data_IF_497388450839
#
_entry.id   IF_497388450839
#
_cell.length_a   1.000
_cell.length_b   1.000
_cell.length_c   1.000
_cell.angle_alpha   90.00
_cell.angle_beta   90.00
_cell.angle_gamma   90.00
#
_symmetry.space_group_name_H-M   'P 1'
#
loop_
_entity.id
_entity.type
_entity.pdbx_description
1 polymer ?
#
# COMPACT_ATOMS: atom_id res chain seq x y z
N UNK A 1 13.75 -50.77 36.77
CA UNK A 1 15.21 -50.24 36.54
C UNK A 1 15.31 -51.10 35.00
N UNK A 2 15.49 -49.26 34.04
CA UNK A 2 15.77 -49.53 32.80
C UNK A 2 16.42 -47.96 32.70
N UNK A 3 17.79 -48.67 32.30
CA UNK A 3 18.38 -47.09 31.50
C UNK A 3 18.11 -46.52 30.59
N UNK A 4 18.00 -45.63 30.38
CA UNK A 4 17.94 -44.70 28.81
C UNK A 4 19.31 -44.10 29.10
N UNK A 5 19.67 -44.33 27.69
CA UNK A 5 20.90 -43.97 26.99
C UNK A 5 20.41 -43.10 25.70
N UNK A 6 20.93 -41.59 26.33
CA UNK A 6 20.85 -40.37 25.56
C UNK A 6 22.10 -40.42 24.11
N UNK A 7 21.64 -40.35 23.37
CA UNK A 7 22.75 -39.85 21.89
C UNK A 7 22.71 -38.79 22.20
N UNK A 8 23.84 -38.03 22.35
CA UNK A 8 24.04 -36.57 22.07
C UNK A 8 24.95 -36.50 20.46
N UNK A 9 23.86 -35.74 19.52
CA UNK A 9 24.67 -35.62 18.07
C UNK A 9 25.64 -34.63 18.47
N UNK A 10 27.15 -34.31 18.47
CA UNK A 10 27.71 -33.25 18.26
C UNK A 10 28.25 -33.59 16.44
N UNK A 11 26.97 -32.64 16.07
CA UNK A 11 27.99 -32.06 14.66
C UNK A 11 28.15 -30.72 15.25
N UNK A 12 30.14 -31.22 14.59
CA UNK A 12 30.41 -29.85 14.71
C UNK A 12 30.45 -29.15 12.70
N UNK A 13 29.37 -28.51 12.64
CA UNK A 13 29.40 -27.99 11.30
C UNK A 13 30.27 -26.38 11.49
N UNK A 14 31.42 -26.64 11.90
CA UNK A 14 32.64 -25.02 11.40
C UNK A 14 32.68 -25.00 10.37
N UNK A 15 32.28 -24.98 9.59
CA UNK A 15 31.75 -24.70 8.31
C UNK A 15 32.18 -23.07 8.37
N UNK A 16 32.99 -22.08 8.20
CA UNK A 16 32.80 -20.60 8.16
C UNK A 16 32.13 -20.25 6.60
N UNK A 17 30.79 -19.79 7.13
CA UNK A 17 29.71 -19.58 6.10
C UNK A 17 30.09 -18.38 5.32
N UNK A 18 29.69 -19.08 3.86
CA UNK A 18 30.42 -18.01 2.73
C UNK A 18 29.87 -16.28 3.30
N UNK A 19 30.87 -15.91 2.73
CA UNK A 19 30.96 -14.00 3.34
C UNK A 19 29.00 -13.67 2.64
N UNK A 20 28.37 -13.46 3.70
CA UNK A 20 26.99 -13.31 3.50
C UNK A 20 26.98 -11.94 2.53
N UNK A 21 26.72 -11.56 1.34
CA UNK A 21 27.07 -10.69 0.49
C UNK A 21 26.06 -9.37 1.52
N UNK A 22 26.86 -8.40 2.13
CA UNK A 22 26.40 -7.50 3.21
C UNK A 22 25.33 -6.35 2.14
N UNK A 23 25.71 -6.59 1.09
CA UNK A 23 24.72 -5.43 -0.07
C UNK A 23 23.16 -6.12 0.49
N UNK A 24 22.12 -5.41 0.02
CA UNK A 24 20.86 -5.49 0.73
C UNK A 24 20.23 -4.97 -0.97
N UNK A 25 20.18 -3.47 -1.36
CA UNK A 25 19.64 -3.36 -2.17
C UNK A 25 20.96 -2.46 -2.99
N UNK A 26 20.85 -2.46 -4.20
CA UNK A 26 21.32 -1.63 -5.54
C UNK A 26 20.55 -0.82 -5.86
N UNK A 27 20.80 0.85 -6.09
CA UNK A 27 19.09 1.78 -6.53
C UNK A 27 19.73 2.58 -7.34
N UNK A 28 19.73 3.00 -8.96
CA UNK A 28 19.85 4.01 -9.69
C UNK A 28 18.09 4.10 -9.77
N UNK A 29 19.06 5.91 -8.97
CA UNK A 29 17.37 6.92 -8.86
C UNK A 29 17.45 7.94 -10.37
N UNK A 30 16.19 7.92 -10.67
CA UNK A 30 16.20 8.39 -11.95
C UNK A 30 16.23 10.21 -11.60
N UNK A 31 16.62 10.42 -12.96
CA UNK A 31 17.50 12.07 -12.42
C UNK A 31 16.19 12.75 -12.74
N UNK A 32 14.79 11.97 -13.22
CA UNK A 32 13.41 12.77 -12.56
C UNK A 32 12.60 12.19 -11.15
N UNK A 33 13.00 11.62 -10.70
CA UNK A 33 12.54 10.83 -9.72
C UNK A 33 11.83 11.24 -8.48
N UNK A 34 12.14 12.64 -8.59
CA UNK A 34 11.78 13.85 -7.58
C UNK A 34 11.29 14.96 -8.42
N UNK A 35 9.59 15.37 -8.27
CA UNK A 35 9.14 16.18 -8.74
C UNK A 35 9.31 17.51 -9.12
N UNK A 36 9.85 18.00 -7.70
CA UNK A 36 10.31 19.58 -7.65
C UNK A 36 11.44 19.67 -7.18
N UNK A 37 12.33 21.20 -7.54
CA UNK A 37 13.81 21.29 -6.62
C UNK A 37 13.67 21.24 -5.25
N UNK A 38 14.15 21.15 -4.81
CA UNK A 38 14.32 20.77 -3.17
C UNK A 38 13.18 19.33 -2.42
N UNK A 39 12.77 18.43 -3.43
CA UNK A 39 12.34 17.54 -2.64
C UNK A 39 13.27 16.74 -2.54
N UNK A 40 12.96 15.60 -1.85
CA UNK A 40 13.78 14.76 -1.03
C UNK A 40 13.03 13.46 -0.96
N UNK A 41 13.86 12.13 -0.85
CA UNK A 41 13.82 10.96 -1.08
C UNK A 41 14.50 10.40 -0.05
N UNK A 42 13.52 8.98 0.39
CA UNK A 42 14.05 8.40 1.70
C UNK A 42 13.40 6.81 1.20
N UNK A 43 14.73 5.99 1.92
CA UNK A 43 14.51 4.36 1.75
C UNK A 43 14.89 3.87 2.70
N UNK A 44 13.70 2.97 3.53
CA UNK A 44 13.81 2.19 4.96
C UNK A 44 13.88 1.39 4.37
N UNK A 45 14.28 0.20 5.02
CA UNK A 45 14.82 -0.97 4.82
C UNK A 45 14.31 -1.83 6.17
N UNK A 46 13.41 -2.84 6.57
CA UNK A 46 13.07 -3.59 7.82
C UNK A 46 12.70 -4.65 7.64
N UNK A 47 13.22 -5.20 8.72
CA UNK A 47 12.91 -6.77 8.96
C UNK A 47 11.01 -6.79 9.19
N UNK A 48 10.84 -8.21 9.15
CA UNK A 48 9.33 -9.16 9.39
C UNK A 48 8.62 -8.32 11.06
N UNK A 49 9.63 -7.91 11.73
CA UNK A 49 9.21 -7.39 12.85
C UNK A 49 8.91 -5.92 12.80
N UNK A 50 9.34 -5.09 11.70
CA UNK A 50 9.19 -3.73 11.68
C UNK A 50 10.45 -3.00 12.36
N UNK A 51 11.70 -3.47 12.78
CA UNK A 51 13.09 -3.10 13.02
C UNK A 51 13.30 -2.72 11.93
N UNK A 52 13.77 -1.33 11.72
CA UNK A 52 14.64 -0.61 10.92
C UNK A 52 16.08 -1.36 10.60
N UNK A 53 16.66 -1.47 9.57
CA UNK A 53 17.86 -2.41 9.14
C UNK A 53 18.42 -1.22 8.51
N UNK A 54 17.84 -0.54 7.36
CA UNK A 54 18.83 0.73 6.44
C UNK A 54 17.93 1.36 6.75
N UNK A 55 18.88 3.37 6.16
CA UNK A 55 18.05 4.12 6.14
C UNK A 55 18.67 5.08 5.30
N UNK A 56 18.31 5.45 4.13
CA UNK A 56 19.14 6.17 3.14
C UNK A 56 17.83 7.42 2.76
N UNK A 57 18.66 8.51 2.79
CA UNK A 57 18.39 9.77 2.32
C UNK A 57 18.64 9.94 0.57
N UNK A 58 17.68 10.02 -0.15
CA UNK A 58 18.48 10.00 -1.53
C UNK A 58 18.14 11.58 -2.65
N UNK A 59 18.84 11.52 -3.59
CA UNK A 59 18.32 12.86 -4.33
C UNK A 59 18.46 12.09 -6.19
N UNK A 60 17.83 13.03 -6.68
CA UNK A 60 17.50 12.81 -8.51
C UNK A 60 18.46 12.32 -8.88
N UNK A 61 18.57 11.35 -9.79
CA UNK A 61 19.96 10.92 -10.47
C UNK A 61 21.32 10.04 -9.18
N UNK A 62 21.17 9.80 -8.16
CA UNK A 62 21.58 9.24 -7.58
C UNK A 62 21.84 7.45 -7.55
N UNK A 63 22.98 6.83 -7.16
CA UNK A 63 23.39 5.84 -7.29
C UNK A 63 23.53 5.24 -6.02
N UNK A 64 23.02 4.11 -5.81
CA UNK A 64 22.72 4.12 -3.64
C UNK A 64 22.85 2.60 -3.86
N UNK A 65 23.61 2.23 -2.76
CA UNK A 65 23.75 0.57 -2.27
C UNK A 65 23.45 0.80 -1.09
N UNK A 66 22.52 0.23 -0.63
CA UNK A 66 22.56 -0.33 0.82
C UNK A 66 23.24 -1.07 1.79
N UNK A 67 23.56 -1.66 2.58
CA UNK A 67 24.60 -2.51 2.99
C UNK A 67 24.14 -2.73 4.46
N UNK A 68 23.67 -3.94 4.99
CA UNK A 68 23.65 -4.17 6.62
C UNK A 68 24.60 -5.57 7.03
N UNK A 69 25.30 -5.73 7.67
CA UNK A 69 26.36 -6.71 8.18
C UNK A 69 25.29 -7.69 8.78
N UNK A 70 24.83 -6.59 9.51
CA UNK A 70 23.80 -7.68 11.29
C UNK A 70 22.87 -7.96 10.55
N UNK A 71 22.50 -8.04 9.80
CA UNK A 71 20.64 -8.50 9.16
C UNK A 71 21.13 -10.01 8.42
N UNK A 72 20.30 -11.29 9.13
CA UNK A 72 20.91 -11.90 8.47
C UNK A 72 19.80 -12.33 7.77
N UNK A 73 18.49 -11.91 7.14
CA UNK A 73 17.12 -12.50 6.66
C UNK A 73 17.62 -12.43 5.05
N UNK A 74 16.74 -13.29 4.42
CA UNK A 74 16.49 -12.44 2.87
C UNK A 74 15.40 -12.30 2.01
N UNK A 75 14.59 -11.68 2.68
CA UNK A 75 13.38 -10.89 2.68
C UNK A 75 13.29 -9.75 3.34
N UNK A 76 13.39 -8.79 3.54
CA UNK A 76 12.86 -7.23 4.50
C UNK A 76 11.76 -6.51 3.51
N UNK A 77 11.36 -5.66 4.15
CA UNK A 77 10.13 -4.26 3.66
C UNK A 77 11.21 -3.36 2.92
N UNK A 78 10.41 -2.72 2.09
CA UNK A 78 11.21 -1.50 1.64
C UNK A 78 9.78 -0.75 1.88
N UNK A 79 10.25 0.78 2.74
CA UNK A 79 9.49 1.86 2.31
C UNK A 79 10.36 3.16 2.02
N UNK A 80 9.66 2.82 0.53
CA UNK A 80 9.98 4.62 -0.27
C UNK A 80 9.07 5.81 0.45
N UNK A 81 9.64 6.87 0.64
CA UNK A 81 9.09 8.40 0.91
C UNK A 81 9.51 9.10 0.14
N UNK A 82 8.70 9.89 -0.48
CA UNK A 82 8.55 10.87 -1.55
C UNK A 82 8.19 12.25 -0.12
N UNK A 83 9.10 13.59 -0.31
CA UNK A 83 8.69 14.86 0.45
C UNK A 83 9.08 15.88 -0.38
N UNK A 84 7.96 16.46 -0.85
CA UNK A 84 7.28 17.70 -1.04
C UNK A 84 7.05 18.80 -0.32
N UNK A 85 7.07 19.99 -0.73
CA UNK A 85 6.33 21.35 0.10
C UNK A 85 5.03 20.56 0.67
N UNK A 86 4.04 20.34 -0.16
CA UNK A 86 2.82 20.68 0.39
C UNK A 86 2.50 18.83 0.64
N UNK A 87 3.14 17.82 -0.21
CA UNK A 87 2.64 16.44 -0.21
C UNK A 87 3.96 15.06 0.48
N UNK A 88 3.36 14.18 0.63
CA UNK A 88 4.37 13.30 1.53
C UNK A 88 3.71 11.96 1.26
N UNK A 89 4.37 11.40 -0.03
CA UNK A 89 3.63 9.78 -0.54
C UNK A 89 4.64 8.92 0.54
N UNK A 90 4.24 7.67 0.58
CA UNK A 90 4.78 6.70 1.27
C UNK A 90 4.47 5.69 0.69
N UNK A 91 5.19 4.59 0.11
CA UNK A 91 4.81 2.87 -0.52
C UNK A 91 5.79 2.06 0.52
N UNK A 92 5.02 1.17 1.15
CA UNK A 92 5.97 -0.14 1.62
C UNK A 92 5.52 -1.24 0.62
N UNK A 93 6.71 -2.16 0.58
CA UNK A 93 6.97 -2.86 -0.20
C UNK A 93 7.32 -4.43 0.66
N UNK A 94 6.03 -5.13 0.42
CA UNK A 94 6.83 -6.80 1.44
C UNK A 94 7.66 -8.00 0.80
N UNK A 95 8.47 -8.62 1.42
CA UNK A 95 9.02 -9.91 0.85
C UNK A 95 9.85 -9.48 -0.51
N UNK A 96 10.49 -8.20 -0.22
CA UNK A 96 11.63 -7.87 -1.15
C UNK A 96 12.91 -8.38 -0.69
N UNK A 97 13.28 -8.87 -1.65
CA UNK A 97 14.61 -10.03 -1.98
C UNK A 97 15.82 -9.25 -2.22
N UNK A 98 16.58 -9.44 -1.46
CA UNK A 98 18.47 -8.53 -1.69
C UNK A 98 18.25 -8.43 -3.74
N UNK A 99 19.07 -7.67 -3.63
CA UNK A 99 19.41 -7.32 -5.29
C UNK A 99 18.96 -5.78 -5.67
N UNK A 100 18.34 -5.84 -6.81
CA UNK A 100 18.38 -4.71 -7.93
C UNK A 100 16.76 -4.14 -7.21
N UNK A 101 16.82 -2.92 -6.47
CA UNK A 101 15.35 -1.91 -6.53
C UNK A 101 15.02 -0.97 -7.57
N UNK A 102 14.39 -0.70 -7.91
CA UNK A 102 14.20 0.50 -9.09
C UNK A 102 12.43 0.78 -8.31
N UNK A 103 12.91 2.43 -8.09
CA UNK A 103 12.10 3.08 -7.01
C UNK A 103 10.70 3.32 -7.98
N UNK A 104 9.55 3.37 -7.02
CA UNK A 104 8.51 3.63 -7.97
C UNK A 104 8.49 5.29 -8.52
N UNK A 105 7.78 5.28 -9.69
CA UNK A 105 7.83 6.96 -10.08
C UNK A 105 7.21 7.77 -9.28
N UNK A 106 7.53 8.44 -8.76
CA UNK A 106 6.71 9.40 -7.90
C UNK A 106 5.41 9.94 -8.51
N UNK A 107 5.23 9.91 -9.65
CA UNK A 107 3.48 10.12 -10.50
C UNK A 107 3.48 9.04 -11.25
N UNK A 108 2.38 8.52 -10.45
CA UNK A 108 2.12 7.30 -10.56
C UNK A 108 -0.14 7.55 -11.00
N UNK A 109 0.05 9.08 -11.31
CA UNK A 109 -1.26 9.22 -12.25
C UNK A 109 -1.42 9.42 -13.05
N UNK A 110 -0.24 9.33 -14.29
CA UNK A 110 -0.54 9.36 -15.91
C UNK A 110 -0.23 8.16 -16.28
N UNK A 111 -0.07 7.09 -15.68
CA UNK A 111 0.53 5.64 -16.32
C UNK A 111 -0.41 5.34 -17.61
N UNK A 112 0.27 4.73 -18.56
CA UNK A 112 -0.46 4.55 -19.97
C UNK A 112 -1.78 3.64 -20.12
N UNK A 113 -2.67 4.27 -19.99
CA UNK A 113 -4.55 3.49 -19.97
C UNK A 113 -4.28 2.15 -21.38
N UNK A 114 -4.66 1.28 -20.76
CA UNK A 114 -4.84 0.08 -21.84
C UNK A 114 -6.21 0.26 -22.22
N UNK A 115 -7.08 1.76 -22.03
CA UNK A 115 -8.04 2.36 -22.60
C UNK A 115 -9.28 2.56 -21.70
N UNK A 116 -10.91 2.68 -22.08
CA UNK A 116 -11.88 2.97 -20.85
C UNK A 116 -12.72 1.99 -21.12
N UNK A 117 -13.60 1.77 -20.42
CA UNK A 117 -14.40 0.54 -20.15
C UNK A 117 -15.79 2.05 -19.64
N UNK A 118 -17.36 0.24 -20.31
CA UNK A 118 -18.36 1.11 -19.91
C UNK A 118 -19.15 0.47 -18.81
N UNK A 119 -19.65 0.37 -17.90
CA UNK A 119 -20.35 -0.26 -17.16
C UNK A 119 -21.68 -0.02 -16.49
N UNK A 120 -22.37 -0.58 -16.72
CA UNK A 120 -23.83 0.15 -15.82
C UNK A 120 -24.27 -1.10 -14.97
N UNK A 121 -25.36 0.07 -13.56
CA UNK A 121 -25.10 -0.59 -12.49
C UNK A 121 -26.94 -1.24 -12.31
N UNK A 122 -27.43 -1.88 -11.80
CA UNK A 122 -28.48 -1.89 -11.18
C UNK A 122 -28.41 -2.48 -9.85
N UNK A 123 -29.38 -2.58 -9.33
CA UNK A 123 -30.29 -3.00 -7.98
C UNK A 123 -29.26 -2.29 -7.12
N UNK A 124 -29.25 -0.53 -7.05
CA UNK A 124 -28.63 -0.28 -6.24
C UNK A 124 -29.70 0.11 -5.29
N UNK A 125 -29.81 0.07 -3.74
CA UNK A 125 -30.09 0.26 -2.93
C UNK A 125 -30.24 1.98 -2.37
N UNK A 126 -31.69 1.79 -1.86
CA UNK A 126 -31.93 3.30 -1.99
C UNK A 126 -30.90 3.61 -0.22
N UNK A 127 -30.75 5.31 -0.60
CA UNK A 127 -29.56 6.10 0.43
C UNK A 127 -28.55 5.34 0.51
N UNK A 128 -27.87 4.54 -0.62
CA UNK A 128 -26.62 3.73 -0.43
C UNK A 128 -25.62 4.68 -1.37
N UNK A 129 -24.37 4.36 -1.17
CA UNK A 129 -23.40 5.39 -1.89
C UNK A 129 -22.35 3.86 -2.16
N UNK A 130 -21.79 4.35 -3.52
CA UNK A 130 -21.18 3.21 -3.91
C UNK A 130 -19.61 3.64 -4.78
N UNK A 131 -18.73 3.35 -4.22
CA UNK A 131 -17.68 3.70 -4.71
C UNK A 131 -17.08 2.27 -5.34
N UNK A 132 -16.63 2.83 -6.77
CA UNK A 132 -16.62 2.01 -8.28
C UNK A 132 -14.96 2.01 -8.43
N UNK A 133 -13.83 1.23 -8.39
CA UNK A 133 -12.49 1.52 -8.64
C UNK A 133 -11.88 0.53 -8.90
N UNK A 134 -11.59 1.00 -10.45
CA UNK A 134 -10.91 0.30 -11.25
C UNK A 134 -9.05 0.30 -11.07
N UNK A 135 -8.59 -0.09 -12.14
CA UNK A 135 -6.98 -0.13 -11.62
C UNK A 135 -6.71 0.77 -11.99
N UNK A 136 -7.12 1.95 -13.08
CA UNK A 136 -7.19 2.76 -13.24
C UNK A 136 -7.43 4.69 -12.52
N UNK A 137 -8.78 4.33 -12.39
CA UNK A 137 -9.79 5.47 -11.96
C UNK A 137 -10.61 4.59 -11.15
N UNK A 138 -11.30 6.00 -10.10
CA UNK A 138 -12.32 5.73 -9.51
C UNK A 138 -13.51 6.39 -9.85
N UNK A 139 -14.57 5.46 -9.27
CA UNK A 139 -15.89 6.83 -9.69
C UNK A 139 -16.74 6.55 -8.58
N UNK A 140 -18.22 7.30 -8.68
CA UNK A 140 -18.86 7.61 -7.25
C UNK A 140 -20.21 7.11 -8.11
N UNK A 141 -21.00 6.34 -7.79
CA UNK A 141 -22.44 5.98 -8.02
C UNK A 141 -23.44 5.59 -6.95
N UNK A 142 -24.99 6.05 -7.06
CA UNK A 142 -25.42 6.09 -6.02
C UNK A 142 -26.86 6.10 -6.78
N UNK A 143 -28.17 5.34 -6.06
CA UNK A 143 -29.31 5.72 -6.24
C UNK A 143 -29.87 6.63 -6.85
N UNK A 144 -29.19 7.99 -6.90
CA UNK A 144 -29.58 9.64 -7.18
C UNK A 144 -28.47 10.27 -8.24
N UNK A 145 -27.75 8.97 -8.59
CA UNK A 145 -26.78 9.37 -9.43
C UNK A 145 -26.76 8.63 -10.81
N UNK A 146 -26.22 8.78 -11.60
CA UNK A 146 -26.04 7.95 -13.17
C UNK A 146 -25.43 6.51 -12.97
N UNK A 147 -26.17 5.45 -12.62
CA UNK A 147 -26.16 3.91 -12.98
C UNK A 147 -25.43 3.32 -14.10
N UNK A 148 -24.23 4.89 -14.73
CA UNK A 148 -23.27 3.94 -15.45
C UNK A 148 -22.00 4.99 -15.20
N UNK A 149 -20.94 4.29 -15.37
CA UNK A 149 -19.51 4.99 -15.16
C UNK A 149 -18.95 4.53 -16.63
N UNK A 150 -17.53 5.13 -16.78
CA UNK A 150 -16.66 5.32 -17.58
C UNK A 150 -15.50 4.82 -16.91
N UNK A 151 -14.94 3.92 -16.77
CA UNK A 151 -13.61 3.91 -16.03
C UNK A 151 -12.28 3.35 -17.23
N UNK A 152 -11.18 4.45 -16.93
CA UNK A 152 -9.97 4.40 -17.02
C UNK A 152 -9.67 3.22 -16.61
N UNK A 153 -8.78 2.27 -17.48
CA UNK A 153 -8.43 0.77 -16.78
C UNK A 153 -6.55 1.33 -17.78
N UNK A 154 -5.95 0.52 -16.68
CA UNK A 154 -4.57 0.61 -17.13
C UNK A 154 -3.77 -1.09 -17.08
N UNK A 155 -4.65 -1.97 -16.96
CA UNK A 155 -4.57 -3.12 -17.99
C UNK A 155 -6.13 -3.64 -18.50
N UNK A 156 -5.70 -4.45 -19.46
CA UNK A 156 -7.29 -5.20 -19.73
C UNK A 156 -7.01 -6.58 -20.46
N UNK A 157 -7.81 -7.35 -19.76
CA UNK A 157 -8.85 -7.43 -18.82
C UNK A 157 -8.35 -6.83 -17.62
N UNK A 158 -9.59 -6.41 -16.56
CA UNK A 158 -8.94 -5.50 -15.16
C UNK A 158 -10.45 -6.18 -14.30
N UNK A 159 -10.13 -5.77 -12.86
CA UNK A 159 -11.09 -5.98 -11.96
C UNK A 159 -12.21 -4.84 -11.55
N UNK A 160 -13.02 -5.14 -10.95
CA UNK A 160 -13.94 -3.56 -10.61
C UNK A 160 -13.66 -4.04 -9.10
N UNK A 161 -13.17 -3.07 -8.18
CA UNK A 161 -13.70 -3.10 -6.97
C UNK A 161 -14.46 -2.29 -6.49
N UNK A 162 -15.56 -2.40 -6.24
CA UNK A 162 -16.63 -1.91 -5.62
C UNK A 162 -17.01 -2.03 -4.30
N UNK A 163 -16.94 -0.65 -3.08
CA UNK A 163 -17.47 -0.63 -1.76
C UNK A 163 -18.88 -0.28 -1.59
N UNK A 164 -19.29 -0.45 -0.86
CA UNK A 164 -20.75 0.76 -0.44
C UNK A 164 -20.64 0.97 0.94
N UNK A 165 -21.76 2.52 1.22
CA UNK A 165 -21.58 3.02 2.33
C UNK A 165 -23.34 3.01 2.39
N UNK A 166 -23.32 3.18 3.69
CA UNK A 166 -24.95 3.79 4.26
C UNK A 166 -24.70 4.82 4.63
N UNK A 167 -25.49 5.86 4.33
CA UNK A 167 -25.74 7.43 5.21
C UNK A 167 -24.36 8.22 4.86
N UNK A 168 -22.97 7.82 3.76
CA UNK A 168 -22.33 8.78 2.99
C UNK A 168 -21.19 8.53 3.94
N UNK A 169 -21.60 7.97 5.46
CA UNK A 169 -20.64 7.78 6.46
C UNK A 169 -19.19 7.04 6.10
N UNK A 170 -19.30 5.80 6.21
CA UNK A 170 -17.88 5.06 5.82
C UNK A 170 -18.81 3.59 4.96
N UNK A 171 -17.28 3.01 3.80
CA UNK A 171 -17.88 2.01 3.49
C UNK A 171 -18.02 0.67 4.14
N UNK A 172 -18.69 -0.18 4.21
CA UNK A 172 -18.63 -1.49 5.46
C UNK A 172 -18.75 -3.08 4.66
N UNK A 173 -19.07 -2.72 3.52
CA UNK A 173 -18.99 -3.95 2.42
C UNK A 173 -18.32 -3.70 0.57
N UNK A 174 -17.56 -4.84 0.44
CA UNK A 174 -17.53 -5.00 -0.90
C UNK A 174 -17.83 -6.06 -1.75
N UNK A 175 -17.36 -5.73 -3.05
CA UNK A 175 -16.59 -6.66 -4.25
C UNK A 175 -15.97 -6.55 -4.79
N UNK A 176 -15.45 -7.72 -5.69
CA UNK A 176 -14.61 -7.95 -6.28
C UNK A 176 -14.57 -8.51 -7.80
N UNK A 177 -15.47 -7.70 -8.87
CA UNK A 177 -16.02 -8.32 -9.98
C UNK A 177 -14.63 -8.24 -11.35
N UNK A 178 -14.40 -9.74 -11.56
CA UNK A 178 -13.49 -9.86 -12.48
C UNK A 178 -14.27 -9.63 -13.78
N UNK A 179 -12.94 -9.52 -15.23
CA UNK A 179 -12.65 -9.53 -16.54
C UNK A 179 -13.92 -7.87 -16.81
N UNK A 180 -13.52 -7.04 -16.61
CA UNK A 180 -13.76 -5.77 -16.90
C UNK A 180 -12.90 -5.50 -18.16
N UNK A 181 -13.38 -5.07 -19.46
CA UNK A 181 -12.28 -4.89 -20.57
C UNK A 181 -12.66 -3.53 -21.19
N UNK A 182 -11.67 -3.12 -21.97
CA UNK A 182 -11.84 -1.58 -22.38
C UNK A 182 -12.03 -2.37 -24.12
N UNK A 183 -13.03 -1.04 -24.22
CA UNK A 183 -13.96 -1.03 -25.42
C UNK A 183 -15.03 -2.52 -25.07
N UNK A 184 -14.92 -3.11 -24.33
CA UNK A 184 -16.02 -3.69 -24.65
C UNK A 184 -17.58 -2.86 -24.13
N UNK A 185 -18.69 -3.45 -25.18
CA UNK A 185 -19.98 -2.79 -24.64
C UNK A 185 -20.49 -2.70 -23.22
N UNK A 186 -21.42 -1.65 -23.09
CA UNK A 186 -22.05 -1.53 -21.47
C UNK A 186 -21.95 -2.71 -20.58
N UNK A 187 -21.05 -3.30 -19.81
CA UNK A 187 -21.47 -4.34 -18.78
C UNK A 187 -21.96 -3.81 -17.58
N UNK A 188 -23.66 -5.25 -17.80
CA UNK A 188 -24.44 -5.18 -16.30
C UNK A 188 -23.68 -5.62 -15.05
N UNK A 189 -23.41 -4.89 -14.09
CA UNK A 189 -23.46 -5.30 -13.16
C UNK A 189 -24.43 -5.46 -11.98
N UNK A 190 -24.49 -6.09 -11.14
CA UNK A 190 -25.92 -6.17 -10.04
C UNK A 190 -24.97 -5.45 -8.67
N UNK A 191 -25.65 -4.71 -8.20
CA UNK A 191 -24.72 -4.21 -6.87
C UNK A 191 -25.78 -5.12 -5.60
N UNK A 192 -26.27 -5.65 -6.13
CA UNK A 192 -26.99 -6.81 -5.33
C UNK A 192 -25.39 -7.85 -4.65
N UNK A 193 -24.49 -7.68 -5.40
CA UNK A 193 -23.17 -8.63 -5.42
C UNK A 193 -22.71 -8.06 -4.36
N UNK A 194 -22.42 -6.60 -3.83
CA UNK A 194 -21.89 -5.86 -3.02
C UNK A 194 -22.06 -6.32 -1.34
N UNK A 195 -21.38 -7.28 -1.29
CA UNK A 195 -21.64 -8.15 0.27
C UNK A 195 -21.43 -8.35 0.99
N UNK A 196 -20.22 -8.66 0.98
CA UNK A 196 -18.59 -9.31 1.70
C UNK A 196 -18.35 -8.28 2.72
N UNK A 197 -18.28 -7.92 3.83
CA UNK A 197 -18.13 -7.37 4.81
C UNK A 197 -16.28 -6.79 4.98
N UNK A 198 -16.31 -5.81 4.87
CA UNK A 198 -15.30 -4.79 5.47
C UNK A 198 -13.92 -5.45 6.56
N UNK A 199 -12.89 -5.93 6.62
CA UNK A 199 -12.45 -6.17 7.81
C UNK A 199 -12.38 -4.64 8.63
N UNK A 200 -12.52 -4.09 10.07
CA UNK A 200 -12.41 -2.81 10.43
C UNK A 200 -10.62 -3.46 11.04
N UNK A 201 -9.67 -1.85 11.02
CA UNK A 201 -8.48 -2.24 11.87
C UNK A 201 -8.75 -0.62 12.29
N UNK A 202 -8.50 -0.32 13.61
CA UNK A 202 -8.13 0.87 14.70
C UNK A 202 -6.99 0.89 15.15
N UNK A 203 -6.56 2.14 15.02
CA UNK A 203 -5.41 2.47 16.19
C UNK A 203 -5.74 3.93 16.45
N UNK A 204 -5.01 4.19 17.82
CA UNK A 204 -4.91 5.26 18.76
C UNK A 204 -3.78 6.23 17.96
N UNK A 205 -3.93 7.19 16.93
CA UNK A 205 -3.53 8.58 16.56
C UNK A 205 -3.06 9.05 17.95
N UNK A 206 -1.58 9.06 18.00
CA UNK A 206 -1.14 10.03 18.93
C UNK A 206 -1.51 11.56 19.06
N UNK A 207 -1.48 11.72 20.49
CA UNK A 207 -2.12 12.76 21.28
C UNK A 207 -1.73 14.53 20.29
N UNK A 208 -0.50 14.03 19.69
CA UNK A 208 -0.04 14.85 19.01
C UNK A 208 -0.37 15.52 17.61
N UNK A 209 -1.22 14.67 17.08
CA UNK A 209 -2.18 14.93 15.78
C UNK A 209 -3.27 15.12 16.01
N UNK A 210 -4.01 16.30 15.13
CA UNK A 210 -5.31 16.51 15.11
C UNK A 210 -6.23 15.53 14.10
N UNK A 211 -6.02 15.17 12.95
CA UNK A 211 -6.23 14.75 11.60
C UNK A 211 -5.57 13.86 10.87
N UNK A 212 -5.68 12.62 10.33
CA UNK A 212 -5.18 11.35 9.84
C UNK A 212 -5.93 11.08 8.31
N UNK A 213 -5.33 10.48 7.53
CA UNK A 213 -5.49 10.38 6.19
C UNK A 213 -4.61 9.10 6.08
N UNK A 214 -5.09 7.84 5.47
CA UNK A 214 -4.33 6.62 4.82
C UNK A 214 -4.93 5.95 3.58
N UNK A 215 -3.76 6.42 2.72
CA UNK A 215 -4.61 5.82 1.18
C UNK A 215 -4.08 4.21 1.49
N UNK A 216 -4.74 3.27 1.24
CA UNK A 216 -4.26 2.32 1.32
C UNK A 216 -4.80 1.52 -0.73
N UNK A 217 -3.81 0.48 -1.21
CA UNK A 217 -3.65 0.17 -1.77
C UNK A 217 -3.54 -1.36 -2.11
N UNK A 218 -4.54 -1.65 -2.88
CA UNK A 218 -4.53 -3.39 -3.02
C UNK A 218 -3.73 -4.22 -4.32
N UNK A 219 -3.22 -5.14 -4.38
CA UNK A 219 -2.38 -5.63 -5.79
C UNK A 219 -2.88 -6.85 -5.50
N UNK A 220 -3.18 -6.91 -7.06
CA UNK A 220 -3.43 -8.33 -7.57
C UNK A 220 -2.91 -9.27 -7.75
N UNK A 221 -1.59 -9.07 -7.89
CA UNK A 221 -0.31 -10.03 -7.11
C UNK A 221 0.78 -9.19 -6.65
N UNK A 222 1.80 -9.98 -6.08
CA UNK A 222 2.73 -9.43 -5.45
C UNK A 222 3.44 -8.71 -6.47
N UNK A 223 4.36 -7.78 -6.17
CA UNK A 223 5.01 -6.60 -6.84
C UNK A 223 4.36 -6.49 -8.17
N UNK A 224 3.24 -6.48 -8.05
CA UNK A 224 2.48 -5.96 -9.55
C UNK A 224 1.71 -4.73 -9.15
N UNK A 225 2.82 -3.68 -9.11
CA UNK A 225 2.45 -2.92 -9.22
C UNK A 225 1.79 -1.65 -10.26
N UNK A 226 1.61 -1.73 -11.43
CA UNK A 226 0.56 -1.46 -12.43
C UNK A 226 -0.83 -2.44 -12.51
N UNK A 227 -1.03 -2.97 -11.55
CA UNK A 227 -2.51 -3.90 -11.40
C UNK A 227 -2.78 -3.59 -9.76
N UNK A 228 -3.17 -2.30 -9.54
CA UNK A 228 -3.20 -2.07 -8.62
C UNK A 228 -4.63 -0.84 -8.03
N UNK A 229 -5.01 -0.92 -6.99
CA UNK A 229 -6.63 -0.49 -6.73
C UNK A 229 -6.63 -0.20 -5.12
N UNK A 230 -7.00 1.31 -5.43
CA UNK A 230 -7.29 1.85 -4.22
C UNK A 230 -8.48 1.79 -3.56
N UNK A 231 -8.40 0.96 -2.28
CA UNK A 231 -9.17 0.13 -1.68
C UNK A 231 -9.53 0.13 -0.15
N UNK A 232 -9.15 1.64 0.23
CA UNK A 232 -9.20 1.74 1.96
C UNK A 232 -8.75 3.19 1.87
N UNK A 233 -10.11 4.44 2.18
CA UNK A 233 -9.60 5.92 2.33
C UNK A 233 -9.66 5.51 4.09
N UNK A 234 -9.06 5.62 4.64
CA UNK A 234 -9.24 6.02 6.30
C UNK A 234 -9.30 6.85 6.85
N UNK A 235 -10.22 7.06 7.97
CA UNK A 235 -10.31 8.85 8.47
C UNK A 235 -10.31 8.44 10.17
N UNK A 236 -10.59 9.47 10.55
CA UNK A 236 -9.85 9.38 12.07
C UNK A 236 -11.49 9.85 13.14
N UNK A 237 -11.57 8.93 13.48
CA UNK A 237 -12.97 8.76 14.22
C UNK A 237 -12.53 8.36 15.72
N UNK A 238 -13.38 9.61 16.69
CA UNK A 238 -12.70 9.27 18.19
C UNK A 238 -11.05 9.44 18.61
N UNK A 239 -10.18 10.06 17.99
CA UNK A 239 -9.01 10.08 17.87
C UNK A 239 -8.28 8.54 17.86
N UNK A 240 -8.94 8.04 16.80
CA UNK A 240 -8.42 6.58 16.19
C UNK A 240 -8.25 6.86 14.92
N UNK A 241 -7.23 6.93 14.03
CA UNK A 241 -7.52 6.08 12.42
C UNK A 241 -8.14 5.08 12.30
N UNK A 242 -9.09 5.09 11.33
CA UNK A 242 -10.11 3.45 11.13
C UNK A 242 -9.47 2.91 9.56
N UNK A 243 -9.27 2.07 9.59
CA UNK A 243 -9.15 1.70 7.90
C UNK A 243 -9.85 0.71 7.85
N UNK A 244 -10.96 0.19 6.53
CA UNK A 244 -11.47 -0.75 5.87
C UNK A 244 -11.14 -1.23 4.85
N UNK A 245 -10.68 -2.71 5.35
CA UNK A 245 -10.12 -3.61 3.87
C UNK A 245 -10.63 -4.61 4.03
N UNK A 246 -10.61 -5.15 2.26
CA UNK A 246 -11.21 -6.27 2.13
C UNK A 246 -10.61 -7.62 2.20
N UNK A 247 -9.83 -8.02 3.10
CA UNK A 247 -9.11 -9.15 3.74
C UNK A 247 -8.46 -9.63 3.19
N UNK A 248 -8.80 -10.40 2.14
CA UNK A 248 -7.81 -11.67 1.07
C UNK A 248 -8.14 -11.38 0.01
N UNK A 249 -8.86 -10.34 -0.59
CA UNK A 249 -9.71 -10.17 -1.58
C UNK A 249 -8.28 -9.78 -2.93
N UNK A 250 -7.16 -9.10 -2.52
CA UNK A 250 -5.83 -8.71 -3.14
C UNK A 250 -4.84 -9.50 -2.12
N UNK A 251 -3.83 -9.71 -3.11
CA UNK A 251 -2.50 -10.91 -2.85
C UNK A 251 -1.56 -9.97 -1.78
N UNK A 252 -1.81 -8.76 -2.15
CA UNK A 252 -0.60 -7.64 -1.10
C UNK A 252 -1.30 -6.50 -1.01
N UNK A 253 -0.95 -6.01 -0.25
CA UNK A 253 -1.24 -3.98 0.60
C UNK A 253 -0.26 -3.18 0.61
N UNK A 254 -0.35 -2.25 0.41
CA UNK A 254 0.43 -0.84 0.83
C UNK A 254 -0.26 0.36 1.37
N UNK A 255 0.52 0.68 1.70
CA UNK A 255 -0.52 1.87 1.93
C UNK A 255 0.73 3.16 0.80
N UNK A 256 -0.40 3.88 0.49
CA UNK A 256 0.57 5.39 -0.93
C UNK A 256 0.43 6.38 0.31
N UNK A 257 -0.58 6.88 0.58
CA UNK A 257 -0.55 8.73 1.12
C UNK A 257 -0.84 7.93 2.33
N UNK A 258 -0.10 9.01 3.53
CA UNK A 258 -0.44 9.64 4.83
C UNK A 258 -0.26 10.53 5.40
N UNK A 259 -1.18 11.66 5.18
CA UNK A 259 -1.23 12.51 5.71
C UNK A 259 -2.19 13.08 7.56
N UNK A 260 -0.80 13.35 7.73
CA UNK A 260 -1.24 13.74 9.68
C UNK A 260 -0.54 14.90 9.75
N UNK A 261 -2.30 15.76 10.28
CA UNK A 261 -2.23 16.93 10.71
C UNK A 261 -1.97 17.46 12.32
N UNK A 262 -1.13 17.50 12.59
CA UNK A 262 -0.29 18.15 13.64
C UNK A 262 -1.09 19.77 14.59
N UNK A 263 -0.87 19.19 15.69
CA UNK A 263 -1.51 20.66 16.38
C UNK A 263 -0.71 21.67 16.61
N UNK A 264 0.28 21.39 15.92
CA UNK A 264 1.68 22.59 16.21
C UNK A 264 2.01 22.90 14.82
N UNK A 265 1.91 24.40 14.77
CA UNK A 265 1.93 25.39 13.89
C UNK A 265 3.93 25.49 13.25
N UNK A 266 4.32 24.57 13.99
CA UNK A 266 6.11 24.71 13.61
C UNK A 266 7.36 24.15 13.04
N UNK A 267 8.10 24.51 12.29
CA UNK A 267 8.39 24.25 11.06
C UNK A 267 9.25 23.13 11.29
N UNK A 268 9.65 22.60 12.75
CA UNK A 268 10.79 21.53 13.33
C UNK A 268 10.24 20.24 12.96
N UNK A 269 9.30 20.00 12.51
CA UNK A 269 8.47 18.90 12.65
C UNK A 269 8.69 17.63 12.01
N UNK A 270 10.01 17.96 10.53
CA UNK A 270 9.27 17.22 9.51
C UNK A 270 10.22 15.76 9.61
N UNK A 271 10.92 15.56 10.60
CA UNK A 271 11.69 14.30 11.20
C UNK A 271 11.47 13.86 11.80
N UNK A 272 10.47 14.30 12.94
CA UNK A 272 9.78 13.39 14.28
C UNK A 272 8.61 12.36 13.35
N UNK A 273 7.87 13.08 12.79
CA UNK A 273 6.62 11.88 12.15
C UNK A 273 7.00 10.75 11.52
N UNK A 274 8.32 10.37 11.12
CA UNK A 274 8.48 9.40 10.30
C UNK A 274 9.07 8.09 11.63
N UNK A 275 9.44 8.50 12.40
CA UNK A 275 10.33 7.57 13.49
C UNK A 275 9.00 7.09 14.04
N UNK A 276 7.63 7.15 14.19
CA UNK A 276 6.58 7.14 14.56
C UNK A 276 5.42 6.39 13.91
N UNK A 277 5.58 5.72 12.40
CA UNK A 277 4.84 5.80 11.36
C UNK A 277 5.09 3.99 11.20
N UNK A 278 6.64 4.47 11.35
CA UNK A 278 7.52 2.73 11.38
C UNK A 278 6.11 1.37 12.06
N UNK A 279 6.10 1.74 13.64
CA UNK A 279 5.05 0.41 14.19
C UNK A 279 3.91 0.45 13.65
N UNK A 280 3.50 1.19 12.87
CA UNK A 280 2.13 1.36 12.56
C UNK A 280 2.11 1.01 11.11
N UNK A 281 2.69 1.03 10.18
CA UNK A 281 2.72 0.16 9.12
C UNK A 281 3.06 -1.64 9.01
N UNK A 282 3.67 -1.64 10.16
CA UNK A 282 3.86 -2.89 10.98
C UNK A 282 2.32 -3.85 11.05
N UNK A 283 0.91 -3.53 11.10
CA UNK A 283 -0.17 -3.46 11.34
C UNK A 283 -0.96 -4.11 10.42
N UNK A 284 -0.18 -2.89 8.67
CA UNK A 284 -0.92 -2.99 7.68
C UNK A 284 -0.71 -4.72 6.92
N UNK A 285 0.39 -4.84 7.37
CA UNK A 285 1.22 -5.58 6.75
C UNK A 285 1.35 -7.46 7.22
N UNK A 286 0.94 -7.84 8.37
CA UNK A 286 0.80 -8.75 9.22
C UNK A 286 -0.44 -9.77 8.81
N UNK A 287 -1.34 -8.66 7.51
CA UNK A 287 -3.06 -9.69 7.58
C UNK A 287 -2.81 -9.74 5.74
#
# INVERSE_FOLDING_TARGET
MMTLVVFTSCSDDDSPGEPQDDTLLTIEVPADALKRDGSRGFIFLSDENGKTIVTHEYTAGESITLEASEFIGDEFYVTEVYIDADDQDLRTFSKVKRGKWVLTPADDGEDEAAGDASVSFTDALPGVSYQVTSNGDYSVVSDNAALTASLRLRKNPSKLFITRAEDDVYPTHYALIPGISAGAGNTAISLGLVSNALTVVSKDISSEYTDGELTVVGLVAENQYDDRYIVCQSDVIDGKIEYRYPGTAFRAYFPRHISLQTKVTSTTMRTKVFRMLHPWLRTLMLY
#
